data_IF_485234952376
#
_entry.id   IF_485234952376
#
_cell.length_a   1.000
_cell.length_b   1.000
_cell.length_c   1.000
_cell.angle_alpha   90.00
_cell.angle_beta   90.00
_cell.angle_gamma   90.00
#
_symmetry.space_group_name_H-M   'P 1'
#
loop_
_entity.id
_entity.type
_entity.pdbx_description
1 polymer ?
#
# COMPACT_ATOMS: atom_id res chain seq x y z
N UNK A 1 -6.47 -0.54 -26.66
CA UNK A 1 -7.28 -1.97 -26.59
C UNK A 1 -8.38 -2.58 -27.24
N UNK A 2 -8.85 -3.54 -27.90
CA UNK A 2 -10.06 -3.65 -28.40
C UNK A 2 -10.81 -4.16 -27.29
N UNK A 3 -12.23 -3.83 -27.50
CA UNK A 3 -13.40 -4.46 -26.61
C UNK A 3 -13.79 -5.51 -26.82
N UNK A 4 -13.59 -6.61 -25.28
CA UNK A 4 -13.50 -7.63 -25.51
C UNK A 4 -14.61 -8.56 -24.53
N UNK A 5 -15.82 -9.10 -24.36
CA UNK A 5 -16.76 -9.44 -23.62
C UNK A 5 -16.08 -10.72 -23.04
N UNK A 6 -15.47 -11.46 -23.56
CA UNK A 6 -14.83 -12.63 -22.83
C UNK A 6 -13.79 -12.74 -21.26
N UNK A 7 -13.55 -11.16 -21.54
CA UNK A 7 -12.62 -10.50 -20.14
C UNK A 7 -13.30 -9.97 -18.89
N UNK A 8 -12.74 -10.60 -17.99
CA UNK A 8 -13.70 -10.28 -16.63
C UNK A 8 -13.32 -8.64 -16.28
N UNK A 9 -13.08 -7.65 -16.94
CA UNK A 9 -12.68 -6.71 -16.58
C UNK A 9 -12.71 -5.89 -18.01
N UNK A 10 -13.51 -4.81 -17.86
CA UNK A 10 -14.02 -3.71 -18.30
C UNK A 10 -13.08 -3.55 -19.38
N UNK A 11 -13.10 -3.49 -21.04
CA UNK A 11 -12.25 -3.19 -21.98
C UNK A 11 -12.54 -1.82 -22.90
N UNK A 12 -11.51 -1.28 -23.21
CA UNK A 12 -10.35 -1.54 -23.24
C UNK A 12 -9.93 -1.29 -20.93
N UNK A 13 -9.08 -1.95 -21.09
CA UNK A 13 -8.42 -1.73 -19.39
C UNK A 13 -7.85 -0.10 -19.01
N UNK A 14 -8.93 0.29 -18.40
CA UNK A 14 -8.43 1.62 -17.41
C UNK A 14 -8.36 1.10 -16.32
N UNK A 15 -7.53 1.87 -15.32
CA UNK A 15 -7.46 2.07 -13.52
C UNK A 15 -8.72 2.38 -13.38
N UNK A 16 -8.82 1.59 -12.03
CA UNK A 16 -10.03 1.77 -11.09
C UNK A 16 -10.56 3.41 -10.55
N UNK A 17 -11.86 3.48 -11.14
CA UNK A 17 -12.12 5.13 -10.56
C UNK A 17 -11.52 5.02 -9.02
N UNK A 18 -11.15 6.60 -8.79
CA UNK A 18 -10.53 6.72 -7.30
C UNK A 18 -9.08 5.53 -6.96
N UNK A 19 -8.67 5.06 -7.74
CA UNK A 19 -7.38 4.51 -7.71
C UNK A 19 -6.09 5.07 -7.01
N UNK A 20 -6.12 6.39 -7.89
CA UNK A 20 -5.17 7.46 -7.66
C UNK A 20 -4.90 7.85 -6.35
N UNK A 21 -5.99 8.00 -4.99
CA UNK A 21 -6.09 8.47 -3.50
C UNK A 21 -5.13 7.29 -2.89
N UNK A 22 -4.82 6.02 -3.20
CA UNK A 22 -4.61 5.21 -2.74
C UNK A 22 -3.15 4.63 -3.27
N UNK A 23 -2.87 5.22 -4.49
CA UNK A 23 -1.37 4.46 -5.23
C UNK A 23 -0.40 4.97 -4.74
N UNK A 24 0.00 4.11 -3.88
CA UNK A 24 1.70 4.61 -2.88
C UNK A 24 2.61 3.44 -3.59
N UNK A 25 3.57 3.35 -3.16
CA UNK A 25 4.37 1.85 -3.71
C UNK A 25 5.50 2.35 -2.11
N UNK A 26 5.31 1.29 -1.35
CA UNK A 26 6.09 1.47 -0.19
C UNK A 26 7.54 0.97 -0.73
N UNK A 27 8.58 1.37 0.49
CA UNK A 27 10.15 1.48 0.13
C UNK A 27 10.38 0.06 0.17
N UNK A 28 10.14 -0.51 1.20
CA UNK A 28 10.34 -2.20 1.29
C UNK A 28 9.93 -2.85 -0.06
N UNK A 29 9.40 -2.41 -0.52
CA UNK A 29 8.89 -3.55 -2.18
C UNK A 29 9.41 -2.63 -3.13
N UNK A 30 10.36 -3.26 -3.99
CA UNK A 30 10.40 -3.19 -5.13
C UNK A 30 9.22 -3.56 -6.36
N UNK A 31 8.66 -3.14 -7.37
CA UNK A 31 7.55 -3.74 -7.25
C UNK A 31 7.79 -3.36 -9.49
N UNK A 32 7.21 -4.51 -10.26
CA UNK A 32 7.24 -4.41 -11.58
C UNK A 32 5.66 -4.38 -12.06
N UNK A 33 5.43 -3.76 -12.70
CA UNK A 33 3.50 -3.59 -12.92
C UNK A 33 3.60 -4.17 -14.66
N UNK A 34 4.76 -4.83 -15.32
CA UNK A 34 4.86 -5.25 -16.41
C UNK A 34 4.42 -6.83 -16.42
N UNK A 35 5.29 -6.93 -15.65
CA UNK A 35 5.09 -8.55 -15.13
C UNK A 35 4.10 -8.99 -13.98
N UNK A 36 3.64 -8.23 -13.06
CA UNK A 36 2.90 -7.77 -11.87
C UNK A 36 3.81 -8.97 -10.90
N UNK A 37 5.06 -8.59 -10.95
CA UNK A 37 5.79 -9.16 -9.74
C UNK A 37 6.21 -8.00 -9.02
N UNK A 38 6.92 -8.69 -7.94
CA UNK A 38 7.36 -7.69 -6.93
C UNK A 38 8.64 -8.53 -5.84
N UNK A 39 9.55 -7.84 -5.04
CA UNK A 39 10.77 -8.53 -4.60
C UNK A 39 10.71 -7.67 -2.86
N UNK A 40 10.28 -8.26 -1.73
CA UNK A 40 10.48 -7.55 -0.88
C UNK A 40 11.95 -8.12 -0.52
N UNK A 41 12.38 -6.62 0.11
CA UNK A 41 13.24 -6.13 -0.20
C UNK A 41 14.20 -5.95 1.40
N UNK A 42 13.18 -5.54 2.17
CA UNK A 42 13.25 -5.42 4.05
C UNK A 42 12.44 -5.31 4.74
N UNK A 43 12.06 -5.32 5.91
CA UNK A 43 11.29 -5.01 6.97
C UNK A 43 11.07 -3.60 6.84
N UNK A 44 9.83 -3.18 7.32
CA UNK A 44 9.65 -1.80 7.21
C UNK A 44 10.63 -1.16 8.42
N UNK A 45 11.28 0.21 7.83
CA UNK A 45 11.43 0.81 9.42
C UNK A 45 11.02 2.20 9.11
N UNK A 46 11.64 2.49 11.07
CA UNK A 46 11.27 4.63 10.75
C UNK A 46 12.50 4.69 10.46
N UNK A 47 12.71 5.91 9.98
CA UNK A 47 13.69 6.47 9.66
C UNK A 47 13.52 8.14 10.60
N UNK A 48 14.33 8.96 10.73
CA UNK A 48 14.68 10.82 11.05
C UNK A 48 13.05 11.32 9.97
N UNK A 49 11.84 11.44 10.44
CA UNK A 49 11.26 12.32 9.65
C UNK A 49 10.05 11.98 8.95
N UNK A 50 10.10 10.06 9.03
CA UNK A 50 9.05 9.16 8.46
C UNK A 50 9.25 7.95 8.78
N UNK A 51 7.97 7.53 8.62
CA UNK A 51 7.75 5.99 8.99
C UNK A 51 7.74 5.24 7.84
N UNK A 52 7.94 3.94 7.36
CA UNK A 52 7.77 3.00 6.15
C UNK A 52 6.22 2.55 6.29
N UNK A 53 5.37 2.28 7.19
CA UNK A 53 4.43 1.62 7.70
C UNK A 53 3.39 2.30 7.51
N UNK A 54 2.80 2.19 6.00
CA UNK A 54 1.44 2.81 5.86
C UNK A 54 0.36 2.95 6.89
N UNK A 55 0.10 4.28 7.47
CA UNK A 55 -1.09 4.32 8.24
C UNK A 55 -1.52 6.11 8.12
N UNK A 56 -2.76 5.62 7.68
CA UNK A 56 -3.50 7.05 7.97
C UNK A 56 -3.65 8.00 9.59
N UNK A 57 -3.19 7.46 10.96
CA UNK A 57 -2.95 7.66 11.53
C UNK A 57 -1.67 8.77 12.37
N UNK A 58 -2.38 9.60 13.05
CA UNK A 58 -1.18 10.62 14.07
C UNK A 58 -0.42 9.89 14.84
N UNK A 59 0.60 10.03 14.83
CA UNK A 59 1.91 9.25 15.71
C UNK A 59 1.07 9.55 17.64
N UNK A 60 0.01 10.53 18.08
CA UNK A 60 -0.23 10.12 18.75
C UNK A 60 -1.17 9.12 18.78
N UNK A 61 -2.26 8.77 18.36
CA UNK A 61 -3.17 7.79 17.80
C UNK A 61 -2.25 6.00 18.37
N UNK A 62 -1.20 6.28 17.11
CA UNK A 62 -0.23 5.07 17.79
C UNK A 62 0.35 5.03 18.31
N UNK A 63 0.43 6.29 19.40
CA UNK A 63 1.48 5.82 20.83
C UNK A 63 0.46 4.83 21.62
N UNK A 64 -0.78 5.66 22.31
CA UNK A 64 -1.67 5.02 22.61
C UNK A 64 -2.24 3.61 22.37
N UNK A 65 -1.87 3.32 21.10
CA UNK A 65 -2.14 1.96 20.12
C UNK A 65 -0.96 0.96 21.17
N UNK A 66 0.08 1.31 21.12
CA UNK A 66 1.32 0.94 21.60
C UNK A 66 0.78 0.44 23.24
N UNK A 67 0.34 1.24 23.91
CA UNK A 67 0.62 1.05 25.47
C UNK A 67 -0.44 0.23 25.64
N UNK A 68 -1.49 0.78 24.89
CA UNK A 68 -3.14 -0.27 25.40
C UNK A 68 -2.32 -1.78 25.18
N UNK A 69 -1.84 -2.51 23.94
CA UNK A 69 -1.25 -3.77 23.74
C UNK A 69 -0.23 -4.26 24.74
N UNK A 70 0.93 -3.15 25.31
CA UNK A 70 1.52 -3.84 26.23
C UNK A 70 0.59 -4.24 27.47
N UNK A 71 -0.41 -3.99 27.78
CA UNK A 71 -0.92 -4.47 29.07
C UNK A 71 -2.80 -5.04 28.51
N UNK A 72 -3.04 -4.63 27.80
CA UNK A 72 -4.02 -5.16 27.04
C UNK A 72 -4.86 -4.35 27.48
N UNK A 73 -5.27 -3.18 28.20
CA UNK A 73 -6.20 -2.69 29.37
C UNK A 73 -5.85 -2.34 30.20
#
# INVERSE_FOLDING_TARGET
>A
NPIDDSKPYATPWRPRPYMSAFAFIPRYLEVNPNICAAVYLRHPVARKGMAEVPTPFSYLTSQLTHNWYLERG
#
